data_IF_443835895782
#
_entry.id   IF_443835895782
#
_cell.length_a   1.000
_cell.length_b   1.000
_cell.length_c   1.000
_cell.angle_alpha   90.00
_cell.angle_beta   90.00
_cell.angle_gamma   90.00
#
_symmetry.space_group_name_H-M   'P 1'
#
loop_
_entity.id
_entity.type
_entity.pdbx_description
1 polymer ?
#
# COMPACT_ATOMS: atom_id res chain seq x y z
N UNK A 1 9.81 -17.99 19.22
CA UNK A 1 9.58 -17.12 18.02
C UNK A 1 8.43 -16.74 19.28
N UNK A 2 7.70 -15.60 19.30
CA UNK A 2 6.71 -15.11 19.81
C UNK A 2 5.97 -14.69 18.88
N UNK A 3 4.50 -14.48 18.87
CA UNK A 3 3.22 -13.10 18.14
C UNK A 3 2.82 -12.15 18.38
N UNK A 4 3.47 -11.36 17.68
CA UNK A 4 3.22 -9.51 18.56
C UNK A 4 1.90 -9.08 18.00
N UNK A 5 1.85 -9.54 16.42
CA UNK A 5 0.89 -9.19 15.87
C UNK A 5 -0.38 -10.19 15.19
N UNK A 6 -1.24 -9.78 15.22
CA UNK A 6 -2.27 -10.67 14.56
C UNK A 6 -3.38 -10.07 13.57
N UNK A 7 -3.34 -10.36 12.36
CA UNK A 7 -4.82 -9.36 11.69
C UNK A 7 -5.63 -10.23 11.65
N UNK A 8 -6.72 -10.02 11.61
CA UNK A 8 -8.31 -10.70 11.12
C UNK A 8 -9.18 -9.82 9.80
N UNK A 9 -10.41 -10.49 9.68
CA UNK A 9 -11.33 -10.36 8.62
C UNK A 9 -12.21 -9.61 9.52
N UNK A 10 -13.12 -9.36 8.55
CA UNK A 10 -14.47 -8.51 9.20
C UNK A 10 -14.94 -9.33 10.23
N UNK A 11 -14.96 -10.84 9.57
CA UNK A 11 -15.75 -12.54 10.51
C UNK A 11 -14.64 -12.37 11.92
N UNK A 12 -13.78 -11.33 12.62
CA UNK A 12 -12.58 -11.60 13.28
C UNK A 12 -12.29 -13.07 13.14
N UNK A 13 -12.03 -13.75 12.02
CA UNK A 13 -11.33 -14.68 12.06
C UNK A 13 -9.55 -14.66 11.98
N UNK A 14 -8.67 -15.08 12.33
CA UNK A 14 -7.16 -14.56 12.24
C UNK A 14 -6.63 -15.54 11.16
N UNK A 15 -6.15 -14.41 10.21
CA UNK A 15 -5.66 -14.37 8.86
C UNK A 15 -3.48 -14.80 9.25
N UNK A 16 -3.00 -13.12 9.71
CA UNK A 16 -1.91 -13.47 9.53
C UNK A 16 -1.68 -13.15 11.22
N UNK A 17 -0.31 -13.42 11.35
CA UNK A 17 0.38 -13.80 12.42
C UNK A 17 2.15 -13.26 12.32
N UNK A 18 2.55 -12.19 12.82
CA UNK A 18 3.60 -11.82 12.96
C UNK A 18 4.19 -12.16 13.93
N UNK A 19 5.46 -12.18 14.11
CA UNK A 19 6.33 -12.87 14.89
C UNK A 19 7.38 -11.53 15.47
N UNK A 20 7.80 -11.43 16.55
CA UNK A 20 9.18 -10.71 17.05
C UNK A 20 10.14 -10.91 16.09
N UNK A 21 10.52 -11.52 15.84
CA UNK A 21 11.70 -11.87 14.31
C UNK A 21 11.00 -11.32 13.04
N UNK A 22 9.64 -10.67 12.66
CA UNK A 22 9.53 -10.13 11.34
C UNK A 22 8.55 -10.96 10.82
N UNK A 23 9.28 -12.60 11.23
CA UNK A 23 8.30 -13.13 9.74
C UNK A 23 6.42 -13.18 10.06
N UNK A 24 6.36 -13.18 8.71
CA UNK A 24 4.73 -13.35 8.55
C UNK A 24 4.47 -14.59 8.28
N UNK A 25 3.35 -15.19 9.03
CA UNK A 25 2.82 -16.24 7.96
C UNK A 25 1.14 -16.42 8.48
N UNK A 26 0.64 -17.23 7.45
CA UNK A 26 -0.45 -17.74 6.85
C UNK A 26 -0.81 -18.29 8.37
N UNK A 27 -1.76 -18.83 8.40
CA UNK A 27 -2.53 -19.93 9.45
C UNK A 27 -2.08 -20.43 9.27
N UNK A 28 -2.43 -21.58 7.97
CA UNK A 28 -1.38 -22.84 7.94
C UNK A 28 -0.32 -22.82 8.45
N UNK A 29 0.68 -21.95 7.85
CA UNK A 29 2.18 -21.68 7.97
C UNK A 29 2.38 -21.54 9.83
N UNK A 30 1.42 -21.00 10.60
CA UNK A 30 1.55 -20.63 11.58
C UNK A 30 1.50 -22.10 12.64
N UNK A 31 0.35 -23.05 12.02
CA UNK A 31 -0.17 -24.12 12.38
C UNK A 31 0.97 -25.10 12.69
N UNK A 32 1.76 -25.13 11.16
CA UNK A 32 2.90 -26.26 11.14
C UNK A 32 4.07 -25.60 12.05
N UNK A 33 4.30 -23.96 12.34
CA UNK A 33 5.55 -23.52 13.04
C UNK A 33 5.36 -24.19 14.70
N UNK A 34 3.81 -24.08 15.22
CA UNK A 34 3.40 -24.40 16.47
C UNK A 34 3.59 -26.03 16.85
N UNK A 35 3.50 -26.67 15.44
CA UNK A 35 3.78 -27.98 15.91
C UNK A 35 4.86 -28.44 15.89
N UNK A 36 6.10 -27.84 15.35
CA UNK A 36 7.46 -27.88 15.39
C UNK A 36 8.41 -26.99 16.65
N UNK A 37 7.31 -26.68 17.49
CA UNK A 37 8.25 -25.54 18.71
C UNK A 37 8.79 -24.71 18.29
N UNK A 38 8.07 -23.80 17.21
CA UNK A 38 9.02 -22.59 17.15
C UNK A 38 8.03 -21.24 16.97
N UNK A 39 6.87 -21.63 17.45
CA UNK A 39 5.91 -20.16 18.44
C UNK A 39 5.42 -20.77 19.43
N UNK A 40 5.86 -19.71 20.34
CA UNK A 40 5.83 -20.06 22.23
C UNK A 40 4.19 -19.04 22.00
N UNK A 41 4.00 -19.59 23.57
CA UNK A 41 2.84 -19.08 24.08
C UNK A 41 0.95 -19.59 23.45
N UNK A 42 0.83 -20.57 22.37
CA UNK A 42 -0.04 -20.59 21.89
C UNK A 42 0.07 -22.07 21.34
N UNK A 43 -1.43 -22.55 21.30
CA UNK A 43 -1.65 -23.88 20.72
C UNK A 43 -2.26 -23.91 19.94
N UNK A 44 -2.59 -25.12 18.96
CA UNK A 44 -3.38 -25.31 17.70
C UNK A 44 -4.83 -26.21 18.56
N UNK A 45 -6.33 -25.46 18.23
CA UNK A 45 -6.74 -26.10 18.56
C UNK A 45 -7.86 -26.00 17.52
N UNK A 46 -8.46 -27.54 17.33
CA UNK A 46 -9.61 -28.31 16.11
C UNK A 46 -10.38 -28.32 16.53
N UNK A 47 -11.36 -28.24 15.64
CA UNK A 47 -12.93 -28.36 15.17
C UNK A 47 -13.56 -28.94 13.78
N UNK A 48 -14.67 -29.21 14.26
CA UNK A 48 -15.69 -29.72 13.05
C UNK A 48 -15.35 -28.99 11.32
N UNK A 49 -15.25 -27.78 12.24
CA UNK A 49 -15.41 -26.39 11.30
C UNK A 49 -13.98 -26.13 10.83
N UNK A 50 -12.97 -26.41 11.65
CA UNK A 50 -11.42 -26.13 10.68
C UNK A 50 -10.41 -26.27 12.34
N UNK A 51 -9.19 -25.73 11.90
CA UNK A 51 -8.20 -25.56 12.77
C UNK A 51 -8.03 -23.92 13.22
N UNK A 52 -7.70 -23.27 14.68
CA UNK A 52 -7.79 -22.17 14.71
C UNK A 52 -6.11 -21.97 15.51
N UNK A 53 -5.82 -20.87 15.87
CA UNK A 53 -4.70 -20.21 17.30
C UNK A 53 -5.34 -20.06 18.02
N UNK A 54 -4.94 -20.56 19.72
CA UNK A 54 -5.29 -19.93 20.71
C UNK A 54 -4.39 -19.39 21.46
N UNK A 55 -4.18 -18.77 22.43
CA UNK A 55 -3.19 -18.35 23.76
C UNK A 55 -3.47 -19.27 24.79
N UNK A 56 -2.26 -19.90 25.38
CA UNK A 56 -1.98 -21.07 26.23
C UNK A 56 -2.07 -19.96 27.38
N UNK A 57 -2.92 -20.96 28.80
CA UNK A 57 -3.39 -20.30 29.93
C UNK A 57 -2.06 -19.59 30.38
N UNK A 58 -2.41 -18.31 31.52
CA UNK A 58 -1.72 -17.88 32.12
C UNK A 58 -0.05 -17.15 31.55
N UNK A 59 -0.21 -16.81 29.97
CA UNK A 59 0.57 -16.04 29.60
C UNK A 59 -0.06 -14.41 29.98
N UNK A 60 1.08 -13.56 29.65
CA UNK A 60 0.79 -12.02 29.85
C UNK A 60 -0.27 -11.52 28.75
N UNK A 61 -0.90 -10.16 29.19
CA UNK A 61 -2.12 -9.96 28.21
C UNK A 61 -0.66 -9.56 26.95
N UNK A 62 0.44 -9.05 27.10
CA UNK A 62 0.96 -8.55 25.74
C UNK A 62 1.13 -10.06 24.75
N UNK A 63 1.09 -11.09 25.53
CA UNK A 63 1.61 -12.54 24.33
C UNK A 63 -0.04 -12.88 23.87
N UNK A 64 -0.96 -12.35 24.34
CA UNK A 64 -2.05 -12.77 24.25
C UNK A 64 -2.86 -12.33 22.94
N UNK A 65 -3.15 -13.45 21.99
CA UNK A 65 -3.70 -13.18 20.63
C UNK A 65 -4.87 -12.14 21.02
N UNK A 66 -6.16 -12.30 21.93
CA UNK A 66 -7.00 -11.34 21.45
C UNK A 66 -6.21 -10.07 21.35
N UNK A 67 -5.71 -9.69 22.35
CA UNK A 67 -5.15 -8.45 22.81
C UNK A 67 -4.51 -7.92 21.91
N UNK A 68 -3.59 -8.49 21.27
CA UNK A 68 -2.64 -8.04 20.02
C UNK A 68 -3.30 -8.43 18.57
N UNK A 69 -4.59 -8.67 18.30
CA UNK A 69 -5.20 -8.62 17.32
C UNK A 69 -5.97 -7.17 16.78
N UNK A 70 -5.63 -7.22 15.65
CA UNK A 70 -6.51 -6.31 15.15
C UNK A 70 -7.00 -6.50 13.86
N UNK A 71 -8.26 -5.25 13.28
CA UNK A 71 -8.64 -5.99 12.22
C UNK A 71 -8.03 -5.56 10.92
N UNK A 72 -7.93 -5.80 9.82
CA UNK A 72 -7.67 -5.60 7.91
C UNK A 72 -8.20 -4.48 8.23
N UNK A 73 -8.89 -3.31 8.91
CA UNK A 73 -9.31 -2.18 8.12
C UNK A 73 -8.38 -1.34 9.00
N UNK A 74 -8.01 -1.52 10.35
CA UNK A 74 -7.09 -1.23 11.72
C UNK A 74 -6.05 -1.09 10.76
N UNK A 75 -5.68 -2.22 9.97
CA UNK A 75 -4.44 -2.26 9.50
C UNK A 75 -4.19 -1.26 7.88
N UNK A 76 -5.44 -1.39 7.57
CA UNK A 76 -5.75 -0.84 5.96
C UNK A 76 -5.50 1.02 6.50
N UNK A 77 -6.02 1.60 7.41
CA UNK A 77 -5.93 3.01 7.69
C UNK A 77 -4.47 3.06 8.06
N UNK A 78 -3.81 2.27 8.95
CA UNK A 78 -2.30 2.01 9.66
C UNK A 78 -1.45 2.73 8.76
N UNK A 79 -1.28 1.91 7.69
CA UNK A 79 -0.67 1.78 5.91
C UNK A 79 -0.94 3.30 5.51
N UNK A 80 -2.17 4.06 5.64
CA UNK A 80 -2.15 5.39 4.56
C UNK A 80 -1.85 6.46 5.84
N UNK A 81 -2.05 6.14 7.52
CA UNK A 81 -1.82 7.46 7.93
C UNK A 81 -1.32 6.52 9.03
N UNK A 82 0.13 7.02 9.71
CA UNK A 82 0.78 6.50 11.00
C UNK A 82 0.28 6.42 12.19
N UNK A 83 -0.74 7.57 12.21
CA UNK A 83 -1.23 7.68 13.47
C UNK A 83 -2.50 6.70 13.68
N UNK A 84 -2.77 6.20 12.51
CA UNK A 84 -3.49 4.89 13.13
C UNK A 84 -2.76 3.45 14.04
N UNK A 85 -1.75 3.87 13.92
CA UNK A 85 -0.60 3.01 15.34
C UNK A 85 -1.02 3.14 16.60
N UNK A 86 -2.06 2.33 17.36
CA UNK A 86 -2.26 3.23 18.00
C UNK A 86 -2.30 1.79 19.21
N UNK A 87 -2.89 0.72 18.36
CA UNK A 87 -2.67 -0.64 19.01
C UNK A 87 -1.75 -1.45 19.48
N UNK A 88 -2.07 -2.07 20.88
CA UNK A 88 -0.95 -2.91 21.39
C UNK A 88 0.10 -3.41 20.43
N UNK A 89 -0.69 -4.78 19.27
CA UNK A 89 -0.15 -5.38 18.68
C UNK A 89 0.21 -4.51 17.30
N UNK A 90 -0.16 -3.31 16.63
CA UNK A 90 0.27 -2.56 15.94
C UNK A 90 1.62 -1.89 16.64
N UNK A 91 1.32 -1.17 17.56
CA UNK A 91 2.46 -0.25 17.97
C UNK A 91 3.90 -1.54 18.45
N UNK A 92 3.48 -2.74 18.90
CA UNK A 92 4.76 -3.93 18.98
C UNK A 92 5.62 -3.89 17.33
N UNK A 93 4.66 -4.33 16.76
CA UNK A 93 4.93 -4.57 15.49
C UNK A 93 5.93 -3.34 15.48
N UNK A 94 5.41 -1.91 14.88
CA UNK A 94 6.23 -1.02 14.37
C UNK A 94 7.36 -0.95 15.13
N UNK A 95 7.55 -0.61 16.27
CA UNK A 95 8.73 -0.72 17.00
C UNK A 95 9.76 -1.55 17.24
N UNK A 96 9.33 -3.26 16.33
CA UNK A 96 10.32 -4.05 16.30
C UNK A 96 10.78 -3.81 14.50
N UNK A 97 9.84 -3.63 13.75
CA UNK A 97 10.46 -2.86 12.40
C UNK A 97 11.38 -1.93 11.91
N UNK A 98 11.00 -0.47 13.00
CA UNK A 98 11.78 0.84 13.53
C UNK A 98 13.27 -0.23 13.79
N UNK A 99 13.23 -0.77 14.94
CA UNK A 99 14.39 -1.22 15.36
C UNK A 99 15.28 -2.26 14.35
N UNK A 100 14.63 -3.05 13.73
CA UNK A 100 14.98 -3.60 12.59
C UNK A 100 15.73 -2.40 11.25
N UNK A 101 15.11 -1.85 10.81
CA UNK A 101 15.84 -0.50 10.42
C UNK A 101 17.17 0.05 10.85
N UNK A 102 16.95 0.21 12.00
CA UNK A 102 18.14 0.59 12.55
C UNK A 102 19.35 -0.33 13.01
N UNK A 103 19.03 -1.75 12.67
CA UNK A 103 20.27 -2.69 13.33
C UNK A 103 20.84 -2.92 11.41
N UNK A 104 20.06 -2.01 10.64
CA UNK A 104 21.18 -2.15 9.24
C UNK A 104 21.91 -0.80 9.19
N UNK A 105 22.20 -0.18 10.60
CA UNK A 105 23.69 0.66 10.48
C UNK A 105 23.91 1.88 9.73
N UNK A 106 22.52 2.82 9.77
CA UNK A 106 22.92 3.36 8.15
C UNK A 106 22.66 4.76 8.80
N UNK A 107 23.39 5.85 8.45
CA UNK A 107 23.49 6.92 8.40
C UNK A 107 21.97 7.58 7.61
N UNK A 108 21.21 8.89 8.31
CA UNK A 108 20.33 9.15 8.65
C UNK A 108 19.85 9.18 7.03
N UNK A 109 20.64 10.09 6.53
CA UNK A 109 20.41 9.90 4.83
C UNK A 109 20.24 8.65 3.93
N UNK A 110 20.10 7.69 5.01
CA UNK A 110 19.85 6.38 3.77
C UNK A 110 18.67 5.93 4.08
N UNK A 111 17.36 6.72 4.87
CA UNK A 111 16.48 6.78 4.62
C UNK A 111 15.32 7.14 4.12
N UNK A 112 13.92 7.02 4.03
CA UNK A 112 13.18 7.41 3.56
C UNK A 112 12.22 8.21 4.78
N UNK A 113 12.04 8.99 5.20
CA UNK A 113 11.37 10.02 6.11
C UNK A 113 10.19 10.76 5.95
N UNK A 114 8.70 10.34 6.61
CA UNK A 114 7.29 10.35 6.10
C UNK A 114 6.79 10.79 7.63
N UNK A 115 6.69 11.83 8.10
CA UNK A 115 5.62 12.63 9.50
C UNK A 115 6.80 12.52 10.15
N UNK A 116 7.99 12.26 10.26
CA UNK A 116 8.94 12.06 11.26
C UNK A 116 9.26 10.71 11.47
N UNK A 117 8.62 9.76 10.83
CA UNK A 117 9.12 8.27 11.39
C UNK A 117 9.72 7.50 9.78
N UNK A 118 10.32 6.57 10.39
CA UNK A 118 11.44 5.52 9.04
C UNK A 118 10.87 4.77 8.46
N UNK A 119 10.08 4.80 6.98
CA UNK A 119 9.54 4.04 6.70
C UNK A 119 10.19 3.15 5.57
N UNK A 120 11.63 3.28 5.59
CA UNK A 120 12.31 2.72 4.98
C UNK A 120 13.40 3.06 4.32
N UNK A 121 14.30 1.98 3.68
CA UNK A 121 15.54 2.54 3.18
C UNK A 121 15.35 3.07 1.74
N UNK A 122 16.27 4.23 1.00
CA UNK A 122 16.34 4.77 0.22
C UNK A 122 16.86 3.96 -0.84
N UNK A 123 17.14 2.77 -0.75
CA UNK A 123 18.07 1.33 -1.56
C UNK A 123 17.03 0.22 -1.93
N UNK A 124 15.85 0.08 -0.67
CA UNK A 124 14.82 -0.61 -0.80
C UNK A 124 13.67 0.49 -2.44
N UNK A 125 13.47 1.49 -2.16
CA UNK A 125 12.80 2.60 -3.28
C UNK A 125 13.17 2.47 -4.74
N UNK A 126 14.76 2.49 -4.56
CA UNK A 126 16.09 3.09 -5.58
C UNK A 126 15.38 1.28 -6.36
N UNK A 127 15.56 0.37 -5.89
CA UNK A 127 15.34 -0.48 -6.37
C UNK A 127 14.29 -0.99 -7.38
N UNK A 128 13.43 -1.28 -6.75
CA UNK A 128 11.64 -0.97 -6.94
C UNK A 128 11.11 -0.33 -8.00
N UNK A 129 11.67 1.54 -8.33
CA UNK A 129 11.86 2.03 -8.98
C UNK A 129 12.45 1.84 -10.23
N UNK A 130 13.65 1.07 -10.45
CA UNK A 130 14.73 0.91 -11.45
C UNK A 130 14.52 -0.30 -11.90
N UNK A 131 13.57 -1.31 -11.56
CA UNK A 131 12.72 -2.08 -11.81
C UNK A 131 11.75 -2.08 -12.72
N UNK A 132 11.11 -0.94 -12.57
CA UNK A 132 10.02 -0.46 -13.18
C UNK A 132 9.87 1.01 -14.37
N UNK A 133 10.99 1.61 -14.58
CA UNK A 133 11.68 2.72 -14.87
C UNK A 133 11.28 2.85 -16.46
N UNK A 134 11.35 1.80 -16.89
CA UNK A 134 10.72 2.09 -18.53
C UNK A 134 9.44 1.69 -18.53
N UNK A 135 8.68 1.86 -17.68
CA UNK A 135 7.09 1.98 -17.64
C UNK A 135 7.17 2.80 -17.36
N UNK A 136 7.35 3.51 -15.92
CA UNK A 136 7.28 4.69 -15.79
C UNK A 136 7.33 6.08 -17.01
N UNK A 137 8.19 5.99 -17.67
CA UNK A 137 8.80 6.67 -18.92
C UNK A 137 7.83 6.86 -20.12
N UNK A 138 6.96 5.04 -20.08
CA UNK A 138 6.45 5.19 -21.09
C UNK A 138 5.09 5.42 -20.34
N UNK A 139 4.62 5.13 -19.32
CA UNK A 139 3.33 5.92 -19.18
C UNK A 139 2.88 7.46 -18.75
N UNK A 140 4.26 7.84 -19.00
CA UNK A 140 4.52 9.43 -18.47
C UNK A 140 4.45 10.09 -20.07
N UNK A 141 5.32 9.62 -20.49
CA UNK A 141 4.92 9.72 -22.14
C UNK A 141 3.44 9.59 -22.86
N UNK A 142 3.15 8.41 -22.59
CA UNK A 142 1.86 7.98 -23.07
C UNK A 142 0.45 9.29 -22.98
N UNK A 143 0.88 9.38 -21.45
CA UNK A 143 -0.35 10.45 -20.43
C UNK A 143 -0.20 11.61 -20.88
N UNK A 144 0.94 12.27 -21.62
CA UNK A 144 1.50 13.62 -21.89
C UNK A 144 1.55 14.37 -20.22
N UNK A 145 2.46 13.26 -19.26
CA UNK A 145 2.85 13.99 -17.71
C UNK A 145 4.26 13.88 -17.44
N UNK A 146 4.55 14.53 -16.33
CA UNK A 146 5.85 14.34 -15.64
C UNK A 146 6.41 13.37 -15.15
N UNK A 147 7.17 12.64 -15.77
CA UNK A 147 7.84 11.17 -15.40
C UNK A 147 7.95 10.99 -13.91
N UNK A 148 9.29 12.05 -13.69
CA UNK A 148 9.28 12.35 -12.21
C UNK A 148 8.84 12.89 -11.32
N UNK A 149 7.39 13.01 -11.86
CA UNK A 149 6.54 13.22 -10.88
C UNK A 149 5.68 12.36 -10.51
N UNK A 150 5.43 11.45 -11.17
CA UNK A 150 5.03 10.07 -11.33
C UNK A 150 6.05 9.37 -10.52
N UNK A 151 7.25 9.45 -10.67
CA UNK A 151 8.17 8.40 -9.65
C UNK A 151 8.07 8.93 -8.37
N UNK A 152 7.84 10.58 -8.22
CA UNK A 152 7.54 10.72 -6.52
C UNK A 152 6.55 10.47 -6.19
N UNK A 153 5.52 10.07 -6.85
CA UNK A 153 4.42 9.64 -6.32
C UNK A 153 4.73 8.44 -5.91
N UNK A 154 5.41 7.46 -6.67
CA UNK A 154 5.49 6.25 -6.61
C UNK A 154 6.31 6.02 -5.44
N UNK A 155 6.94 6.88 -5.25
CA UNK A 155 8.67 7.03 -3.66
C UNK A 155 7.54 6.52 -3.17
N UNK A 156 6.58 7.70 -2.68
CA UNK A 156 5.43 7.65 -1.34
C UNK A 156 4.76 6.72 -1.26
N UNK A 157 4.14 6.11 -2.16
CA UNK A 157 3.21 5.05 -2.14
C UNK A 157 4.01 3.75 -1.55
N UNK A 158 5.37 3.30 -2.34
CA UNK A 158 5.92 2.63 -1.74
C UNK A 158 6.63 2.65 -0.36
N UNK A 159 7.39 3.62 -0.21
CA UNK A 159 7.41 3.96 1.61
C UNK A 159 6.47 4.05 2.20
N UNK A 160 4.93 4.27 2.17
CA UNK A 160 4.16 4.04 2.83
C UNK A 160 3.96 2.56 3.45
N UNK A 161 3.76 1.35 2.43
CA UNK A 161 3.70 0.28 1.86
C UNK A 161 4.73 -0.42 2.27
N UNK A 162 6.05 -0.26 2.18
CA UNK A 162 7.60 -0.98 2.91
C UNK A 162 7.23 -1.84 4.19
N UNK A 163 6.32 -1.00 4.99
CA UNK A 163 6.44 -1.85 6.54
C UNK A 163 5.51 -2.82 6.55
N UNK A 164 4.52 -2.90 5.52
CA UNK A 164 3.50 -3.89 5.46
C UNK A 164 3.62 -4.95 4.25
N UNK A 165 4.60 -4.62 3.24
CA UNK A 165 3.91 -5.85 2.68
C UNK A 165 4.32 -6.97 2.55
N UNK A 166 4.75 -7.87 3.28
CA UNK A 166 5.19 -8.99 3.90
C UNK A 166 3.37 -9.60 4.09
N UNK A 167 2.88 -8.73 5.10
CA UNK A 167 1.35 -8.75 5.89
C UNK A 167 0.43 -8.68 4.97
N UNK A 168 0.36 -7.72 4.22
CA UNK A 168 -0.17 -7.32 2.45
C UNK A 168 -0.61 -8.48 1.97
N UNK A 169 0.49 -9.43 1.30
CA UNK A 169 0.46 -10.12 0.32
C UNK A 169 -0.40 -11.68 0.95
N UNK A 170 0.01 -11.73 1.93
CA UNK A 170 -1.41 -12.55 2.63
C UNK A 170 -2.79 -12.36 2.77
N UNK A 171 -3.08 -11.36 2.82
CA UNK A 171 -4.19 -10.87 3.03
C UNK A 171 -4.73 -10.35 2.13
N UNK A 172 -4.27 -9.74 0.50
CA UNK A 172 -4.72 -9.69 -0.13
C UNK A 172 -6.13 -10.00 -1.24
N UNK A 173 -5.89 -11.49 -0.91
CA UNK A 173 -7.30 -12.08 -1.32
C UNK A 173 -8.37 -11.93 -0.56
N UNK A 174 -8.04 -11.21 0.90
CA UNK A 174 -9.28 -11.21 1.82
C UNK A 174 -10.05 -9.66 1.18
N UNK A 175 -8.78 -8.65 0.88
CA UNK A 175 -9.32 -7.29 0.95
C UNK A 175 -9.85 -7.27 -0.56
N UNK A 176 -9.99 -7.88 -1.78
CA UNK A 176 -10.60 -7.97 -2.42
C UNK A 176 -12.05 -7.32 -2.61
N UNK A 177 -12.73 -7.66 -1.87
CA UNK A 177 -14.34 -7.47 -1.44
C UNK A 177 -14.47 -6.07 -0.61
N UNK A 178 -13.04 -5.06 -0.44
CA UNK A 178 -13.17 -3.80 -0.04
C UNK A 178 -12.73 -2.98 -1.24
N UNK A 179 -12.68 -1.56 -1.25
CA UNK A 179 -12.11 -0.46 -2.16
C UNK A 179 -10.85 -0.47 -1.92
N UNK A 180 -9.72 -1.52 -1.74
CA UNK A 180 -8.22 -1.55 -1.95
C UNK A 180 -7.71 -0.60 -2.67
N UNK A 181 -6.12 -0.09 -2.51
CA UNK A 181 -5.49 0.05 -2.93
C UNK A 181 -5.10 -0.95 -3.22
N UNK A 182 -3.90 -1.07 -4.58
CA UNK A 182 -3.65 -2.62 -5.11
C UNK A 182 -2.54 -1.98 -6.05
N UNK A 183 -1.46 -3.16 -6.20
CA UNK A 183 -0.30 -2.88 -6.44
C UNK A 183 0.96 -1.95 -6.49
N UNK A 184 2.09 -1.55 -7.22
CA UNK A 184 3.03 -0.77 -7.01
C UNK A 184 2.89 0.71 -6.65
N UNK A 185 1.77 1.35 -7.34
CA UNK A 185 1.03 2.42 -7.91
C UNK A 185 0.02 2.79 -6.70
N UNK A 186 -0.64 1.77 -5.85
CA UNK A 186 -1.45 1.82 -4.79
C UNK A 186 -2.64 2.19 -4.88
N UNK A 187 -3.09 1.75 -6.46
CA UNK A 187 -4.78 2.14 -7.10
C UNK A 187 -5.93 1.36 -6.47
N UNK A 188 -6.79 2.40 -6.03
CA UNK A 188 -7.79 1.68 -5.62
C UNK A 188 -8.76 1.34 -6.98
N UNK A 189 -9.26 -0.27 -7.09
CA UNK A 189 -9.96 -0.50 -8.27
C UNK A 189 -11.49 0.22 -8.45
N UNK A 190 -12.13 1.01 -7.47
CA UNK A 190 -12.70 1.93 -7.98
C UNK A 190 -12.44 2.68 -9.00
N UNK A 191 -11.23 3.25 -8.31
CA UNK A 191 -10.35 4.78 -9.38
C UNK A 191 -10.31 3.93 -10.32
N UNK A 192 -9.30 3.04 -10.95
CA UNK A 192 -9.18 2.01 -11.98
C UNK A 192 -10.26 1.96 -12.81
N UNK A 193 -11.80 1.58 -12.01
CA UNK A 193 -13.02 1.36 -12.72
C UNK A 193 -13.00 2.54 -13.16
N UNK A 194 -13.35 4.23 -12.85
CA UNK A 194 -13.43 5.18 -13.12
C UNK A 194 -13.04 5.60 -14.19
N UNK A 195 -11.37 5.55 -14.15
CA UNK A 195 -10.46 5.56 -15.22
C UNK A 195 -10.91 4.94 -16.62
N UNK A 196 -11.40 3.82 -16.74
CA UNK A 196 -11.88 3.06 -17.51
C UNK A 196 -13.21 3.15 -18.10
N UNK A 197 -13.65 3.92 -17.25
CA UNK A 197 -15.36 4.05 -18.04
C UNK A 197 -15.20 5.49 -18.92
N UNK A 198 -14.38 6.28 -18.28
CA UNK A 198 -14.31 7.25 -18.08
C UNK A 198 -12.95 7.83 -19.82
N UNK A 199 -12.54 6.65 -20.31
CA UNK A 199 -11.86 6.44 -21.15
C UNK A 199 -10.42 6.64 -20.74
N UNK A 200 -9.46 6.88 -19.99
CA UNK A 200 -8.09 7.30 -19.99
C UNK A 200 -7.50 6.10 -20.28
N UNK A 201 -7.89 5.08 -19.48
CA UNK A 201 -7.03 3.81 -20.07
C UNK A 201 -7.53 2.65 -19.94
N UNK A 202 -7.77 1.94 -20.79
CA UNK A 202 -8.28 0.73 -20.66
C UNK A 202 -6.75 -0.66 -20.85
N UNK A 203 -6.56 -1.41 -19.60
CA UNK A 203 -5.52 -2.51 -19.54
C UNK A 203 -5.44 -3.40 -20.99
N UNK A 204 -6.80 -3.82 -21.44
CA UNK A 204 -7.16 -4.56 -22.12
C UNK A 204 -8.00 -4.42 -23.57
N UNK A 205 -7.89 -4.01 -24.44
CA UNK A 205 -8.97 -3.15 -25.07
C UNK A 205 -9.81 -4.58 -25.60
N UNK A 206 -9.20 -5.23 -26.21
CA UNK A 206 -9.85 -6.50 -26.87
C UNK A 206 -10.85 -7.25 -25.76
N UNK A 207 -10.78 -7.08 -24.21
CA UNK A 207 -11.52 -7.56 -23.23
C UNK A 207 -12.82 -6.46 -23.02
N UNK A 208 -13.89 -6.90 -23.96
CA UNK A 208 -15.36 -6.78 -24.04
C UNK A 208 -15.64 -5.82 -22.20
N UNK A 209 -15.46 -6.76 -21.23
CA UNK A 209 -16.06 -6.49 -19.80
C UNK A 209 -15.28 -5.22 -19.00
N UNK A 210 -13.74 -4.70 -19.84
CA UNK A 210 -13.40 -3.68 -19.87
C UNK A 210 -13.55 -2.34 -20.60
N UNK A 211 -14.91 -2.55 -21.16
CA UNK A 211 -15.31 -1.33 -21.87
C UNK A 211 -16.43 0.02 -21.22
N UNK A 212 -16.40 0.77 -21.94
CA UNK A 212 -16.84 2.03 -20.97
C UNK A 212 -18.00 1.62 -20.42
N UNK A 213 -18.94 0.74 -21.30
CA UNK A 213 -20.05 0.50 -20.78
C UNK A 213 -20.62 -0.38 -20.07
N UNK A 214 -19.14 -1.28 -19.55
CA UNK A 214 -20.03 -2.63 -19.08
C UNK A 214 -18.65 -2.80 -17.85
N UNK A 215 -17.78 -1.90 -17.41
CA UNK A 215 -16.54 -1.92 -16.48
C UNK A 215 -17.69 -1.96 -14.75
N UNK A 216 -19.09 -0.80 -15.18
CA UNK A 216 -19.54 -0.92 -13.67
C UNK A 216 -19.46 -2.19 -13.64
N UNK A 217 -20.18 -3.49 -14.19
CA UNK A 217 -20.91 -4.81 -13.73
C UNK A 217 -19.29 -5.80 -13.39
N UNK A 218 -18.39 -5.42 -13.71
CA UNK A 218 -16.82 -5.79 -13.62
C UNK A 218 -16.55 -5.88 -12.10
N UNK A 219 -16.44 -7.52 -11.73
CA UNK A 219 -16.31 -7.66 -9.94
C UNK A 219 -14.74 -6.89 -9.71
N UNK A 220 -14.79 -6.56 -8.46
CA UNK A 220 -13.18 -6.30 -7.81
C UNK A 220 -12.17 -6.99 -8.05
N UNK A 221 -12.64 -8.92 -8.13
CA UNK A 221 -11.36 -9.47 -8.24
C UNK A 221 -10.90 -9.69 -9.54
N UNK A 222 -12.18 -9.44 -10.26
CA UNK A 222 -11.71 -9.67 -12.23
C UNK A 222 -11.00 -8.27 -12.49
N UNK A 223 -10.90 -6.98 -11.79
CA UNK A 223 -10.38 -6.01 -12.10
C UNK A 223 -8.92 -5.70 -11.60
N UNK A 224 -9.08 -6.69 -10.20
CA UNK A 224 -7.66 -7.14 -9.29
C UNK A 224 -6.46 -7.62 -10.49
N UNK A 225 -6.86 -8.32 -11.11
CA UNK A 225 -5.66 -8.82 -11.60
C UNK A 225 -5.08 -8.12 -12.75
N UNK A 226 -5.55 -7.25 -12.90
CA UNK A 226 -4.81 -6.25 -13.91
C UNK A 226 -4.36 -5.07 -12.90
N UNK A 227 -5.19 -4.13 -12.27
CA UNK A 227 -4.09 -3.53 -11.40
C UNK A 227 -3.02 -4.26 -10.90
N UNK A 228 -3.33 -5.10 -10.40
CA UNK A 228 -1.75 -5.40 -9.52
C UNK A 228 -0.70 -5.97 -10.57
N UNK A 229 -0.65 -5.75 -11.81
CA UNK A 229 0.48 -6.04 -12.32
C UNK A 229 1.20 -4.75 -12.55
N UNK A 230 2.56 -5.19 -12.06
CA UNK A 230 3.17 -3.45 -12.34
C UNK A 230 2.88 -2.26 -13.46
N UNK A 231 2.88 -3.13 -14.71
CA UNK A 231 2.62 -2.71 -15.85
C UNK A 231 1.45 -1.35 -15.96
N UNK A 232 0.06 -2.26 -15.51
CA UNK A 232 -1.21 -1.78 -15.27
C UNK A 232 -1.36 -0.38 -14.52
N UNK A 233 -0.88 -0.64 -13.47
CA UNK A 233 -1.15 -0.18 -11.90
C UNK A 233 -0.12 1.06 -12.31
N UNK A 234 0.93 1.43 -12.43
CA UNK A 234 1.82 2.55 -13.21
C UNK A 234 1.07 2.73 -14.16
N UNK A 235 0.53 2.73 -15.41
CA UNK A 235 -0.29 3.45 -15.97
C UNK A 235 -1.54 3.53 -15.87
N UNK A 236 -2.23 3.41 -14.77
CA UNK A 236 -3.43 3.55 -13.72
C UNK A 236 -3.50 4.96 -12.84
N UNK A 237 -1.80 4.84 -12.51
CA UNK A 237 -1.34 6.13 -11.78
C UNK A 237 -1.21 7.34 -12.73
N UNK A 238 -0.57 6.83 -13.89
CA UNK A 238 0.04 8.11 -14.78
C UNK A 238 -1.83 8.89 -15.39
N UNK A 239 -2.13 7.75 -15.62
CA UNK A 239 -4.02 7.98 -16.49
C UNK A 239 -4.93 8.70 -15.20
N UNK A 240 -4.74 8.73 -13.69
CA UNK A 240 -5.34 9.35 -12.80
C UNK A 240 -4.49 10.71 -12.65
N UNK A 241 -3.21 10.90 -12.70
CA UNK A 241 -2.77 12.15 -13.02
C UNK A 241 -3.54 13.19 -14.44
N UNK A 242 -3.12 12.60 -15.32
CA UNK A 242 -3.70 13.12 -16.84
C UNK A 242 -4.96 13.44 -16.47
N UNK A 243 -6.30 12.23 -15.87
CA UNK A 243 -7.30 13.07 -15.28
C UNK A 243 -7.99 14.21 -14.45
N UNK A 244 -6.44 14.30 -13.41
CA UNK A 244 -6.26 15.35 -12.60
C UNK A 244 -6.70 17.10 -13.85
N UNK A 245 -5.34 16.86 -14.06
CA UNK A 245 -5.12 18.12 -14.98
C UNK A 245 -6.38 18.04 -16.03
N UNK A 246 -6.70 17.38 -16.65
CA UNK A 246 -8.04 17.79 -17.73
C UNK A 246 -8.87 17.96 -16.65
N UNK A 247 -9.53 17.60 -15.73
CA UNK A 247 -11.01 18.03 -14.61
C UNK A 247 -10.69 19.45 -14.71
N UNK A 248 -9.26 19.99 -14.11
CA UNK A 248 -9.32 21.14 -13.11
C UNK A 248 -8.31 22.36 -14.57
N UNK A 249 -8.32 22.05 -15.41
CA UNK A 249 -7.97 22.65 -16.99
C UNK A 249 -8.96 24.52 -16.78
N UNK A 250 -10.16 23.90 -16.60
CA UNK A 250 -10.81 25.22 -17.00
C UNK A 250 -10.69 26.30 -15.70
N UNK A 251 -10.22 26.02 -14.32
CA UNK A 251 -9.79 26.63 -13.15
C UNK A 251 -8.42 27.01 -13.09
N UNK A 252 -7.50 26.23 -13.12
CA UNK A 252 -6.11 26.13 -13.10
C UNK A 252 -5.01 25.27 -13.78
N UNK A 253 -3.74 25.70 -14.38
CA UNK A 253 -3.48 24.63 -15.43
C UNK A 253 -2.31 23.70 -14.51
N UNK A 254 -2.84 22.68 -13.74
CA UNK A 254 -2.24 22.15 -13.05
C UNK A 254 -0.65 21.59 -13.57
N UNK A 255 -0.41 21.28 -15.19
CA UNK A 255 0.98 21.86 -14.70
C UNK A 255 1.96 21.99 -14.35
N UNK A 256 1.62 23.40 -14.51
CA UNK A 256 2.73 24.59 -13.51
C UNK A 256 2.43 24.27 -11.93
N UNK A 257 1.67 23.37 -11.17
CA UNK A 257 1.09 23.25 -9.54
C UNK A 257 1.66 21.55 -9.71
N UNK A 258 2.54 21.02 -9.78
CA UNK A 258 2.53 19.78 -9.13
C UNK A 258 2.50 19.36 -7.62
N UNK A 259 2.92 20.34 -6.50
CA UNK A 259 2.18 20.44 -5.92
C UNK A 259 0.78 19.89 -5.43
N UNK A 260 -0.04 20.54 -6.42
CA UNK A 260 -1.21 20.21 -6.42
C UNK A 260 -1.88 18.84 -6.77
N UNK A 261 -1.48 18.57 -8.21
CA UNK A 261 -1.64 17.11 -8.36
C UNK A 261 -0.87 15.77 -7.42
N UNK A 262 0.09 16.28 -6.61
CA UNK A 262 0.56 15.31 -5.64
C UNK A 262 -0.48 15.24 -4.32
N UNK A 263 -0.68 16.76 -4.27
CA UNK A 263 -1.79 16.24 -2.78
C UNK A 263 -3.44 15.72 -3.41
N UNK A 264 -3.85 16.22 -4.62
CA UNK A 264 -5.21 15.63 -5.18
C UNK A 264 -4.88 13.59 -5.47
N UNK A 265 -3.52 13.63 -5.85
CA UNK A 265 -3.29 11.81 -5.74
C UNK A 265 -3.92 10.96 -4.66
N UNK A 266 -4.06 11.61 -3.24
CA UNK A 266 -3.93 10.98 -2.17
C UNK A 266 -5.34 11.14 -1.47
N UNK A 267 -6.26 12.14 -1.36
CA UNK A 267 -7.36 12.85 -1.41
C UNK A 267 -8.35 12.19 -1.51
N UNK A 268 -9.28 12.53 -1.05
CA UNK A 268 -10.57 11.84 -1.37
C UNK A 268 -11.44 12.94 -2.89
N UNK A 269 -11.86 13.13 -3.70
CA UNK A 269 -12.26 13.28 -4.87
C UNK A 269 -13.20 15.00 -4.36
N UNK A 270 -12.03 16.31 -4.99
CA UNK A 270 -12.46 17.44 -4.64
C UNK A 270 -12.77 18.12 -6.23
N UNK A 271 -13.47 19.16 -6.17
CA UNK A 271 -14.32 19.95 -7.15
C UNK A 271 -13.37 20.81 -7.85
N UNK A 272 -13.29 21.07 -8.74
CA UNK A 272 -12.20 22.08 -9.31
C UNK A 272 -12.42 23.22 -8.77
N UNK A 273 -11.43 24.58 -8.81
CA UNK A 273 -11.50 25.50 -7.93
C UNK A 273 -9.96 26.51 -8.14
N UNK A 274 -10.07 27.77 -8.61
CA UNK A 274 -9.17 28.58 -9.09
C UNK A 274 -8.31 28.63 -7.81
N UNK A 275 -8.14 28.59 -6.36
CA UNK A 275 -7.29 28.65 -5.62
C UNK A 275 -6.76 27.31 -4.54
N UNK A 276 -6.40 26.65 -5.68
CA UNK A 276 -5.95 25.00 -4.68
C UNK A 276 -4.62 25.30 -3.63
N UNK A 277 -4.59 24.45 -3.02
CA UNK A 277 -3.86 24.66 -2.00
C UNK A 277 -2.93 23.40 -1.57
N UNK A 278 -1.66 23.02 -1.58
CA UNK A 278 -1.24 21.72 -1.39
C UNK A 278 -1.29 21.60 0.55
N UNK A 279 -1.40 20.10 0.44
CA UNK A 279 -0.95 19.75 1.64
C UNK A 279 0.53 19.20 2.29
N UNK A 280 0.88 18.44 3.31
CA UNK A 280 2.24 18.24 3.55
C UNK A 280 2.55 17.49 3.22
N UNK A 281 1.87 16.37 2.47
CA UNK A 281 1.94 15.29 1.51
C UNK A 281 2.42 15.86 0.09
N UNK A 282 1.42 16.46 -0.29
CA UNK A 282 1.66 17.07 -1.56
C UNK A 282 3.22 17.80 -1.35
N UNK A 283 3.45 18.63 -0.44
CA UNK A 283 4.71 19.44 -0.60
C UNK A 283 5.89 18.35 -0.27
N UNK A 284 5.51 17.45 0.41
CA UNK A 284 6.39 16.36 0.85
C UNK A 284 7.14 15.56 -0.45
N UNK A 285 6.56 14.96 -1.08
CA UNK A 285 6.54 14.74 -2.63
C UNK A 285 6.97 15.38 -3.23
N UNK A 286 6.62 16.45 -3.54
CA UNK A 286 7.45 18.12 -4.61
C UNK A 286 9.01 18.07 -3.83
N UNK A 287 9.02 18.62 -2.77
CA UNK A 287 10.02 18.54 -1.89
C UNK A 287 11.42 17.77 -2.02
N UNK A 288 10.99 16.79 -1.79
CA UNK A 288 11.65 15.36 -1.50
C UNK A 288 12.22 14.27 -2.46
N UNK A 289 11.19 13.76 -2.55
CA UNK A 289 10.81 12.50 -3.64
C UNK A 289 10.48 13.15 -5.31
N UNK A 290 9.88 14.01 -5.29
CA UNK A 290 10.34 13.98 -6.66
C UNK A 290 12.04 14.47 -7.51
N UNK A 291 12.58 15.10 -6.90
CA UNK A 291 14.33 15.14 -6.66
C UNK A 291 14.92 13.40 -6.65
N UNK A 292 14.73 12.60 -6.13
CA UNK A 292 15.06 11.53 -5.84
C UNK A 292 14.75 10.66 -6.78
N UNK A 293 13.09 10.69 -7.26
CA UNK A 293 12.69 10.15 -9.01
C UNK A 293 13.77 10.60 -9.78
N UNK A 294 14.03 11.95 -9.58
CA UNK A 294 14.28 12.33 -10.67
C UNK A 294 16.05 11.84 -10.94
N UNK A 295 16.71 11.58 -10.31
CA UNK A 295 18.23 10.79 -9.77
C UNK A 295 18.45 9.97 -9.87
N UNK A 296 16.92 8.83 -9.57
CA UNK A 296 17.07 7.47 -9.91
C UNK A 296 16.64 7.15 -11.62
N UNK A 297 15.59 7.90 -12.15
CA UNK A 297 14.92 7.79 -13.50
C UNK A 297 15.81 8.38 -14.14
N UNK A 298 16.27 9.26 -14.32
CA UNK A 298 17.45 10.33 -15.14
C UNK A 298 18.78 8.98 -15.78
N UNK A 299 18.90 8.15 -14.98
CA UNK A 299 20.50 7.08 -15.11
C UNK A 299 19.85 5.93 -16.33
#
# INVERSE_FOLDING_TARGET
MKIILVISDTQRRNLVFVTDTMKVYSLPEAVKAIKNNQIQFVHTVKTGVGTYLRTNPNVTEKDNLDFIAHSSYQLYNAIKDATFISGPGLRSYWNTYSKSLEQLGLKKDVFIWIEGERMTTKEHVISILHKHQAIIHKAANHFDIDSYLLGGIMIDEISRMAPFEEIRDVVASLMLNWNVSVGVAQIKLQTAKGLIRDGYYNPNPKDSKLSKGRIEKVSRKYLYKYVMQPKHSIFFSAAKIRSFIDEWESEVDLNKRPEIIATLYHLKYRKPHDTPGSDDRGVQILKEFYPLAKAILSK
#
